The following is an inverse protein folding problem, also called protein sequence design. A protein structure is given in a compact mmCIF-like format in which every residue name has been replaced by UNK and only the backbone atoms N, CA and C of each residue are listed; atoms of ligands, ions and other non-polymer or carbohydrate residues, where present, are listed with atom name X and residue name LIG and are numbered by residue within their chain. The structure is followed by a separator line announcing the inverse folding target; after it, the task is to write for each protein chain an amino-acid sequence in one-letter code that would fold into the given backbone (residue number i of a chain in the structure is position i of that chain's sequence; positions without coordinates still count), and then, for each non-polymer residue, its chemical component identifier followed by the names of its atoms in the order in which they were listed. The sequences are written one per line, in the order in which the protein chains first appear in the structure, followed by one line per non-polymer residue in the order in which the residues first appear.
data_IF_675766675222
#
_entry.id   IF_675766675222
#
_cell.length_a   1.000
_cell.length_b   1.000
_cell.length_c   1.000
_cell.angle_alpha   90.00
_cell.angle_beta   90.00
_cell.angle_gamma   90.00
#
_symmetry.space_group_name_H-M   'P 1'
#
loop_
_entity.id
_entity.type
_entity.pdbx_description
1 polymer ?
#
# COMPACT_ATOMS: atom_id res chain seq x y z
N UNK A 1 23.58 -5.40 -29.93
CA UNK A 1 23.23 -5.68 -28.40
C UNK A 1 22.70 -7.37 -28.31
N UNK A 2 22.76 -7.94 -28.20
CA UNK A 2 22.08 -9.45 -27.89
C UNK A 2 20.40 -9.20 -27.23
N UNK A 3 19.88 -9.92 -27.60
CA UNK A 3 18.52 -9.68 -26.76
C UNK A 3 18.36 -9.83 -25.30
N UNK A 4 19.79 -10.83 -24.78
CA UNK A 4 19.56 -10.70 -23.62
C UNK A 4 20.50 -9.88 -22.78
N UNK A 5 21.18 -8.79 -23.40
CA UNK A 5 21.72 -7.85 -23.04
C UNK A 5 20.36 -6.47 -22.99
N UNK A 6 19.80 -6.50 -23.75
CA UNK A 6 18.39 -5.46 -23.96
C UNK A 6 17.37 -5.90 -22.89
N UNK A 7 17.10 -7.40 -22.73
CA UNK A 7 16.34 -7.57 -21.48
C UNK A 7 17.30 -7.40 -20.41
N UNK A 8 18.60 -7.51 -19.95
CA UNK A 8 19.08 -6.86 -18.75
C UNK A 8 19.05 -5.98 -18.21
N UNK A 9 19.10 -5.16 -19.42
CA UNK A 9 19.39 -3.39 -19.19
C UNK A 9 17.92 -2.87 -19.06
N UNK A 10 16.66 -3.32 -19.83
CA UNK A 10 15.39 -3.24 -19.34
C UNK A 10 14.90 -4.08 -18.14
N UNK A 11 15.18 -4.74 -17.54
CA UNK A 11 14.91 -5.14 -15.75
C UNK A 11 15.82 -4.36 -14.82
N UNK A 12 16.98 -3.52 -15.04
CA UNK A 12 17.77 -3.10 -14.05
C UNK A 12 17.13 -1.66 -13.99
N UNK A 13 17.01 -1.18 -15.45
CA UNK A 13 16.10 -0.03 -15.78
C UNK A 13 14.80 -0.12 -14.91
N UNK A 14 14.05 -0.95 -15.01
CA UNK A 14 12.55 -1.32 -14.61
C UNK A 14 12.84 -1.21 -12.99
N UNK A 15 13.92 -1.82 -12.18
CA UNK A 15 14.22 -2.29 -10.93
C UNK A 15 14.53 -0.47 -10.18
N UNK A 16 15.84 0.13 -11.14
CA UNK A 16 16.28 1.29 -10.25
C UNK A 16 14.78 2.32 -10.71
N UNK A 17 13.63 2.71 -11.83
CA UNK A 17 12.75 3.15 -11.60
C UNK A 17 11.80 3.09 -10.44
N UNK A 18 12.01 1.85 -9.85
CA UNK A 18 10.72 1.10 -9.16
C UNK A 18 11.44 1.66 -7.78
N UNK A 19 12.23 1.74 -7.53
CA UNK A 19 13.42 2.45 -6.32
C UNK A 19 13.00 3.53 -6.63
N UNK A 20 13.11 4.17 -7.08
CA UNK A 20 13.09 6.02 -7.33
C UNK A 20 11.46 6.01 -6.84
N UNK A 21 10.77 5.26 -7.83
CA UNK A 21 9.42 5.48 -6.86
C UNK A 21 8.69 5.24 -5.62
N UNK A 22 9.71 4.23 -5.45
CA UNK A 22 9.33 3.66 -3.86
C UNK A 22 9.99 4.86 -2.85
N UNK A 23 11.33 5.15 -3.06
CA UNK A 23 12.06 6.06 -2.17
C UNK A 23 11.08 7.37 -1.75
N UNK A 24 10.50 8.18 -3.40
CA UNK A 24 10.22 9.28 -3.00
C UNK A 24 8.94 9.46 -2.22
N UNK A 25 8.32 8.11 -2.78
CA UNK A 25 6.58 7.55 -2.24
C UNK A 25 7.03 7.52 -0.55
N UNK A 26 7.97 6.97 0.04
CA UNK A 26 8.60 6.83 1.12
C UNK A 26 8.97 8.18 2.25
N UNK A 27 9.74 8.85 1.29
CA UNK A 27 10.50 9.95 1.45
C UNK A 27 9.63 11.09 2.19
N UNK A 28 8.47 11.48 1.11
CA UNK A 28 7.97 12.73 1.37
C UNK A 28 6.53 12.80 2.69
N UNK A 29 6.42 11.72 2.32
CA UNK A 29 5.14 11.80 3.54
C UNK A 29 6.34 11.87 5.14
N UNK A 30 7.34 11.08 5.22
CA UNK A 30 8.15 11.40 6.68
C UNK A 30 8.64 12.90 6.75
N UNK A 31 8.72 13.76 5.70
CA UNK A 31 9.38 15.35 5.91
C UNK A 31 7.79 16.13 6.09
N UNK A 32 6.63 15.68 5.46
CA UNK A 32 5.32 16.09 5.76
C UNK A 32 4.32 15.96 7.09
N UNK A 33 5.04 15.19 7.55
CA UNK A 33 4.26 14.14 8.80
C UNK A 33 4.55 15.52 9.75
N UNK A 34 5.96 15.58 9.94
CA UNK A 34 6.30 16.73 10.91
C UNK A 34 5.31 17.91 10.92
N UNK A 35 5.97 18.53 10.03
CA UNK A 35 5.29 19.64 9.25
C UNK A 35 3.75 20.05 9.79
N UNK A 36 3.22 18.77 9.29
CA UNK A 36 1.60 18.57 9.16
C UNK A 36 0.97 18.63 10.81
N UNK A 37 1.44 17.84 11.72
CA UNK A 37 1.14 18.18 12.97
C UNK A 37 1.76 19.35 13.68
N UNK A 38 2.78 19.69 13.64
CA UNK A 38 3.10 20.96 13.98
C UNK A 38 1.41 22.26 13.34
N UNK A 39 1.06 22.46 12.60
CA UNK A 39 0.49 23.66 11.64
C UNK A 39 -0.94 22.86 12.08
N UNK A 40 -1.13 21.61 11.53
CA UNK A 40 -2.87 21.64 11.34
C UNK A 40 -2.91 20.89 12.56
N UNK A 41 -2.34 20.17 13.79
CA UNK A 41 -2.07 19.82 14.99
C UNK A 41 -2.71 17.90 14.87
N UNK A 42 -2.20 17.80 15.45
CA UNK A 42 -2.99 15.81 15.35
C UNK A 42 -4.38 15.43 14.96
N UNK A 43 -5.40 16.36 15.64
CA UNK A 43 -6.82 16.18 15.34
C UNK A 43 -7.00 16.30 13.48
N UNK A 44 -7.05 17.37 13.15
CA UNK A 44 -6.76 17.34 11.52
C UNK A 44 -6.37 16.90 10.85
N UNK A 45 -4.97 16.40 11.30
CA UNK A 45 -4.20 15.76 10.43
C UNK A 45 -4.95 14.53 10.47
N UNK A 46 -5.34 13.59 11.16
CA UNK A 46 -6.30 12.49 12.04
C UNK A 46 -7.03 12.74 10.74
N UNK A 47 -8.37 13.49 10.97
CA UNK A 47 -9.74 13.63 9.90
C UNK A 47 -9.50 14.06 8.56
N UNK A 48 -7.98 14.23 8.03
CA UNK A 48 -7.59 14.17 6.86
C UNK A 48 -7.17 13.25 6.26
N UNK A 49 -6.65 11.93 6.99
CA UNK A 49 -6.28 10.53 6.84
C UNK A 49 -7.01 9.72 7.08
N UNK A 50 -7.47 10.05 7.99
CA UNK A 50 -9.46 9.21 7.90
C UNK A 50 -10.22 9.55 6.25
N UNK A 51 -10.43 10.74 6.19
CA UNK A 51 -10.95 10.98 4.72
C UNK A 51 -9.89 10.29 3.70
N UNK A 52 -8.88 10.45 3.52
CA UNK A 52 -8.14 9.37 2.48
C UNK A 52 -8.29 7.59 2.54
N UNK A 53 -8.45 7.22 3.98
CA UNK A 53 -8.85 5.75 3.96
C UNK A 53 -10.18 5.72 3.93
N UNK A 54 -11.02 6.45 4.08
CA UNK A 54 -12.47 6.71 3.48
C UNK A 54 -12.86 6.10 2.35
N UNK A 55 -12.21 7.31 1.82
CA UNK A 55 -12.42 7.16 0.07
C UNK A 55 -11.13 5.83 -0.17
N UNK A 56 -10.41 5.17 0.22
CA UNK A 56 -9.49 4.46 -0.40
C UNK A 56 -10.46 3.28 -0.62
N UNK A 57 -11.54 2.70 0.43
CA UNK A 57 -12.00 1.50 0.17
C UNK A 57 -13.20 1.89 -1.05
N UNK A 58 -13.23 3.10 -1.54
CA UNK A 58 -14.33 3.01 -2.75
C UNK A 58 -13.33 2.94 -3.76
N UNK A 59 -12.05 3.42 -3.73
CA UNK A 59 -10.56 3.26 -4.66
C UNK A 59 -10.52 1.59 -5.17
N UNK A 60 -10.68 0.83 -3.94
CA UNK A 60 -10.31 -0.47 -4.12
C UNK A 60 -11.30 -1.35 -4.83
N UNK A 61 -12.61 -0.74 -4.87
CA UNK A 61 -14.02 -1.07 -5.23
C UNK A 61 -13.71 -0.67 -6.81
N UNK A 62 -13.57 0.61 -7.19
CA UNK A 62 -13.43 1.37 -8.67
C UNK A 62 -12.17 0.42 -9.35
N UNK A 63 -11.02 0.04 -8.54
CA UNK A 63 -10.08 -0.41 -9.61
C UNK A 63 -10.25 -2.21 -9.61
N UNK A 64 -11.41 -2.74 -8.84
CA UNK A 64 -12.04 -3.76 -9.54
C UNK A 64 -10.80 -5.12 -9.58
N UNK A 65 -9.72 -5.07 -9.33
CA UNK A 65 -8.96 -6.08 -9.36
C UNK A 65 -8.40 -5.93 -10.80
N UNK A 66 -8.56 -4.98 -11.65
CA UNK A 66 -8.04 -4.78 -13.15
C UNK A 66 -6.39 -4.60 -13.42
N UNK A 67 -5.99 -4.36 -12.39
CA UNK A 67 -4.36 -4.54 -12.31
C UNK A 67 -3.89 -5.86 -12.35
N UNK A 68 -4.58 -6.61 -12.07
CA UNK A 68 -4.18 -8.22 -12.69
C UNK A 68 -4.91 -9.04 -13.37
N UNK A 69 -5.71 -8.67 -13.32
CA UNK A 69 -6.92 -8.90 -14.66
C UNK A 69 -6.05 -9.39 -15.86
N UNK A 70 -6.19 -7.82 -16.45
CA UNK A 70 -5.95 -7.18 -17.48
C UNK A 70 -4.51 -7.30 -18.60
N UNK A 71 -3.39 -8.08 -16.98
CA UNK A 71 -2.21 -8.10 -17.59
C UNK A 71 -2.21 -9.11 -18.77
N UNK A 72 -2.90 -10.42 -18.58
CA UNK A 72 -3.07 -11.33 -19.36
C UNK A 72 -3.07 -11.02 -21.47
N UNK A 73 -4.75 -10.02 -21.02
CA UNK A 73 -5.22 -9.22 -22.06
C UNK A 73 -4.28 -8.35 -22.64
N UNK A 74 -3.40 -7.32 -22.22
CA UNK A 74 -2.59 -6.66 -22.72
C UNK A 74 -1.43 -7.25 -23.03
N UNK A 75 -0.44 -8.01 -22.63
CA UNK A 75 0.92 -8.65 -23.07
C UNK A 75 0.18 -9.91 -24.42
N UNK A 76 -0.60 -10.26 -24.54
CA UNK A 76 -1.08 -10.75 -25.44
C UNK A 76 -1.80 -10.46 -26.96
N UNK A 77 -2.27 -8.85 -26.56
CA UNK A 77 -2.29 -7.99 -27.51
C UNK A 77 -1.55 -6.54 -27.80
N UNK A 78 -0.38 -6.78 -27.41
CA UNK A 78 0.61 -5.67 -26.84
C UNK A 78 1.10 -4.86 -28.49
N UNK A 79 1.33 -5.83 -29.36
CA UNK A 79 1.74 -5.38 -30.86
C UNK A 79 0.70 -5.05 -31.51
N UNK A 80 -0.82 -5.31 -31.18
CA UNK A 80 -2.03 -4.91 -31.88
C UNK A 80 -2.70 -3.21 -31.32
N UNK A 81 -2.45 -2.55 -31.95
CA UNK A 81 -2.70 -0.84 -31.74
C UNK A 81 -4.67 -1.24 -31.17
N UNK A 82 -5.17 -1.58 -32.40
CA UNK A 82 -6.64 -1.83 -32.27
C UNK A 82 -7.14 -2.50 -31.30
N UNK A 83 -6.70 -3.55 -31.28
CA UNK A 83 -6.85 -4.28 -29.67
C UNK A 83 -6.63 -3.93 -28.79
N UNK A 84 -5.57 -3.69 -28.40
CA UNK A 84 -5.11 -2.94 -26.99
C UNK A 84 -6.20 -1.32 -27.01
N UNK A 85 -6.16 -0.61 -28.20
CA UNK A 85 -7.58 0.18 -27.93
C UNK A 85 -8.31 -0.20 -27.29
N UNK A 86 -9.13 -1.19 -27.36
CA UNK A 86 -10.41 -1.95 -27.20
C UNK A 86 -10.28 -2.05 -25.80
N UNK A 87 -9.20 -2.56 -25.65
CA UNK A 87 -9.29 -3.31 -24.13
C UNK A 87 -9.04 -1.99 -23.15
N UNK A 88 -8.69 -1.32 -23.24
CA UNK A 88 -8.16 0.03 -22.19
C UNK A 88 -9.77 0.53 -22.50
N UNK A 89 -10.16 1.13 -23.58
CA UNK A 89 -11.49 1.73 -23.70
C UNK A 89 -12.25 0.63 -22.78
N UNK A 90 -12.84 -0.21 -23.08
CA UNK A 90 -13.51 -1.76 -22.37
C UNK A 90 -13.20 -1.19 -20.31
N UNK A 91 -11.87 -1.17 -19.86
CA UNK A 91 -11.38 -0.93 -18.73
C UNK A 91 -11.82 0.29 -18.06
N UNK A 92 -11.67 1.16 -18.87
CA UNK A 92 -12.05 3.10 -18.58
C UNK A 92 -13.63 2.63 -18.47
N UNK A 93 -14.36 2.18 -19.72
CA UNK A 93 -15.82 2.19 -19.26
C UNK A 93 -16.57 1.37 -17.85
N UNK A 94 -16.12 0.27 -18.04
CA UNK A 94 -16.18 -0.68 -16.35
C UNK A 94 -15.84 0.33 -15.76
N UNK A 95 -14.80 1.09 -15.47
CA UNK A 95 -14.12 1.75 -14.27
C UNK A 95 -14.94 3.56 -14.21
N UNK A 96 -15.44 4.07 -14.82
CA UNK A 96 -16.38 4.59 -14.95
C UNK A 96 -17.50 4.36 -14.36
N UNK A 97 -18.26 3.51 -14.79
CA UNK A 97 -19.66 2.68 -14.34
C UNK A 97 -19.61 2.67 -12.68
N UNK A 98 -18.32 1.85 -12.82
CA UNK A 98 -18.08 1.69 -10.93
C UNK A 98 -18.18 2.93 -10.53
N UNK A 99 -17.04 4.14 -10.75
CA UNK A 99 -17.02 5.72 -10.51
C UNK A 99 -18.44 6.00 -10.05
N UNK A 100 -19.15 5.46 -10.86
CA UNK A 100 -20.84 6.29 -10.53
C UNK A 100 -21.29 5.51 -9.59
N UNK A 101 -21.78 4.31 -9.95
CA UNK A 101 -22.30 3.37 -8.85
C UNK A 101 -21.68 3.93 -7.42
N UNK A 102 -19.90 4.18 -7.11
CA UNK A 102 -19.60 4.19 -5.70
C UNK A 102 -19.63 5.77 -5.54
N UNK A 103 -19.82 6.96 -6.97
CA UNK A 103 -20.42 8.04 -6.47
C UNK A 103 -21.94 8.46 -5.73
N UNK A 104 -22.78 7.31 -6.15
CA UNK A 104 -24.34 7.00 -5.54
C UNK A 104 -23.96 7.08 -3.95
N UNK A 105 -23.15 6.01 -3.42
CA UNK A 105 -22.60 4.89 -2.54
C UNK A 105 -22.31 6.26 -1.68
N UNK A 106 -21.09 6.64 -1.97
CA UNK A 106 -19.96 8.51 -1.43
C UNK A 106 -21.00 9.01 -0.93
N UNK A 107 -21.78 9.77 -1.80
CA UNK A 107 -23.16 10.90 -1.21
C UNK A 107 -23.77 10.61 0.00
N UNK A 108 -24.16 9.01 -0.23
CA UNK A 108 -25.57 8.90 0.77
C UNK A 108 -24.70 8.18 1.89
N UNK A 109 -23.40 8.01 2.06
CA UNK A 109 -22.82 7.53 3.63
C UNK A 109 -22.54 9.10 3.76
N UNK A 110 -21.69 9.56 3.46
CA UNK A 110 -21.16 11.23 3.73
C UNK A 110 -22.27 11.94 4.25
N UNK A 111 -23.27 11.99 3.12
CA UNK A 111 -24.93 12.51 4.24
C UNK A 111 -25.74 12.04 5.07
N UNK A 112 -25.96 10.93 5.42
CA UNK A 112 -25.96 10.18 6.19
C UNK A 112 -25.39 10.38 7.62
N UNK A 113 -24.03 10.15 7.78
CA UNK A 113 -23.32 10.28 8.63
C UNK A 113 -22.87 11.88 9.04
N UNK A 114 -23.85 12.27 10.41
CA UNK A 114 -23.22 13.58 10.92
C UNK A 114 -21.69 14.19 10.41
N UNK A 115 -21.02 13.55 11.54
CA UNK A 115 -19.39 13.91 11.10
C UNK A 115 -19.19 13.87 9.91
N UNK A 116 -19.33 13.05 9.37
CA UNK A 116 -18.53 13.28 7.58
C UNK A 116 -19.07 14.50 7.11
N UNK A 117 -20.63 14.45 7.28
CA UNK A 117 -21.84 15.83 6.32
C UNK A 117 -21.23 17.29 6.97
N UNK A 118 -20.57 17.37 7.97
CA UNK A 118 -20.27 18.39 8.73
C UNK A 118 -18.80 18.81 7.78
N UNK A 119 -18.01 18.23 7.14
CA UNK A 119 -16.33 18.34 6.49
C UNK A 119 -16.64 17.93 5.24
N UNK A 120 -17.98 17.77 4.55
CA UNK A 120 -18.60 17.97 3.28
C UNK A 120 -17.07 18.13 2.75
N UNK A 121 -16.23 20.04 2.44
CA UNK A 121 -15.56 20.33 1.48
C UNK A 121 -14.38 18.65 1.21
N UNK A 122 -14.08 18.65 2.64
CA UNK A 122 -12.83 17.69 2.96
C UNK A 122 -12.76 16.02 2.04
N UNK A 123 -14.44 15.87 2.21
CA UNK A 123 -14.77 14.59 1.38
C UNK A 123 -14.94 14.50 -0.15
N UNK A 124 -15.51 15.49 -0.56
CA UNK A 124 -15.52 16.03 -2.10
C UNK A 124 -14.26 15.98 -2.29
N UNK A 125 -12.81 16.87 -2.02
CA UNK A 125 -11.91 16.67 -2.36
C UNK A 125 -11.26 15.11 -2.24
N UNK A 126 -11.81 14.22 -1.53
CA UNK A 126 -10.90 13.25 -1.26
C UNK A 126 -11.97 12.19 -2.44
N UNK A 127 -13.14 12.48 -2.52
CA UNK A 127 -13.03 12.03 -4.16
C UNK A 127 -12.70 11.72 -5.07
N UNK A 128 -12.94 13.52 -5.29
CA UNK A 128 -11.73 13.88 -6.42
C UNK A 128 -10.49 13.08 -6.45
N UNK A 129 -10.05 13.18 -5.53
CA UNK A 129 -8.54 12.64 -5.63
C UNK A 129 -8.48 10.96 -5.64
N UNK A 130 -9.66 10.31 -5.27
CA UNK A 130 -9.98 8.69 -5.99
C UNK A 130 -10.28 9.14 -7.70
N UNK A 131 -10.92 9.66 -7.94
CA UNK A 131 -11.30 10.01 -9.22
C UNK A 131 -9.94 9.86 -9.89
N UNK A 132 -8.78 10.88 -9.66
CA UNK A 132 -7.50 10.72 -10.16
C UNK A 132 -6.86 9.36 -10.04
N UNK A 133 -6.43 8.50 -9.50
CA UNK A 133 -6.35 7.45 -9.36
C UNK A 133 -6.89 6.15 -9.86
N UNK A 134 -7.93 6.40 -10.08
CA UNK A 134 -8.94 5.14 -10.95
C UNK A 134 -8.67 5.37 -12.22
N UNK A 135 -8.39 6.88 -13.08
CA UNK A 135 -8.38 7.31 -14.38
C UNK A 135 -7.26 6.87 -14.31
N UNK A 136 -5.23 6.67 -13.70
CA UNK A 136 -4.47 6.01 -14.14
C UNK A 136 -4.23 5.33 -14.67
N UNK A 137 -3.56 4.84 -15.66
CA UNK A 137 -3.42 3.93 -16.51
C UNK A 137 -2.02 3.03 -16.20
N UNK A 138 -1.82 2.93 -14.96
CA UNK A 138 -0.61 2.50 -14.58
C UNK A 138 -0.62 0.83 -14.58
N UNK A 139 -1.65 0.45 -14.70
CA UNK A 139 -1.74 -1.00 -14.84
C UNK A 139 -1.22 -1.41 -16.03
N UNK A 140 -1.62 -0.84 -17.57
CA UNK A 140 -1.19 -0.76 -18.86
C UNK A 140 0.21 -0.29 -18.49
N UNK A 141 0.96 0.73 -18.26
CA UNK A 141 2.68 0.76 -17.88
C UNK A 141 3.29 -0.76 -17.31
N UNK A 142 2.75 -1.18 -16.62
CA UNK A 142 3.15 -2.42 -15.93
C UNK A 142 3.00 -3.50 -16.48
N UNK A 143 1.92 -3.70 -17.35
CA UNK A 143 1.48 -4.54 -18.40
C UNK A 143 2.63 -4.63 -19.30
N UNK A 144 2.89 -3.23 -19.89
CA UNK A 144 4.19 -2.91 -21.18
C UNK A 144 5.75 -3.16 -20.60
N UNK A 145 5.59 -3.35 -19.68
CA UNK A 145 6.84 -3.54 -18.99
C UNK A 145 7.91 -1.65 -18.87
N UNK A 146 6.62 -1.17 -19.24
CA UNK A 146 7.59 0.28 -18.79
C UNK A 146 7.29 1.52 -17.71
N UNK A 147 7.66 0.70 -16.68
CA UNK A 147 7.75 1.16 -15.76
C UNK A 147 8.51 2.41 -15.33
N UNK A 148 9.31 2.91 -15.78
CA UNK A 148 9.76 4.38 -16.46
C UNK A 148 8.80 5.33 -16.55
N UNK A 149 7.71 5.24 -17.02
CA UNK A 149 6.50 6.71 -17.72
C UNK A 149 6.12 6.77 -16.21
N UNK A 150 5.66 5.60 -15.41
CA UNK A 150 4.77 5.60 -14.09
C UNK A 150 5.73 6.83 -13.47
N UNK A 151 7.43 6.29 -13.08
CA UNK A 151 7.78 7.09 -12.83
C UNK A 151 7.86 8.51 -12.76
N UNK A 152 8.59 8.64 -13.67
CA UNK A 152 8.23 10.01 -14.85
C UNK A 152 7.36 10.88 -14.86
N UNK A 153 6.21 10.54 -14.51
CA UNK A 153 4.79 11.31 -14.52
C UNK A 153 4.62 11.68 -13.03
N UNK A 154 4.75 10.46 -12.30
CA UNK A 154 4.28 10.60 -10.53
C UNK A 154 4.95 11.57 -9.95
N UNK A 155 6.48 11.07 -10.28
CA UNK A 155 7.56 11.79 -9.19
C UNK A 155 7.72 13.29 -9.54
N UNK A 156 7.74 14.50 -10.81
CA UNK A 156 7.38 15.60 -11.13
C UNK A 156 6.03 15.76 -10.25
N UNK A 157 5.15 15.49 -10.47
CA UNK A 157 3.93 16.01 -10.11
C UNK A 157 3.55 15.86 -8.79
N UNK A 158 3.98 14.90 -8.23
CA UNK A 158 4.21 14.84 -6.85
C UNK A 158 4.67 15.79 -5.88
N UNK A 159 5.88 15.76 -6.37
CA UNK A 159 6.76 17.34 -6.21
C UNK A 159 6.17 18.45 -6.23
N UNK A 160 5.77 19.09 -7.23
CA UNK A 160 4.96 20.11 -7.80
C UNK A 160 3.54 20.20 -7.26
N UNK A 161 2.63 19.30 -6.69
CA UNK A 161 1.20 19.06 -5.48
C UNK A 161 1.91 19.37 -4.79
N UNK A 162 2.63 18.30 -3.64
CA UNK A 162 3.01 18.45 -2.71
C UNK A 162 3.48 19.36 -1.86
N UNK A 163 5.05 19.66 -2.32
CA UNK A 163 5.83 20.61 -1.86
C UNK A 163 4.92 22.18 -1.89
N UNK A 164 4.07 22.42 -2.30
CA UNK A 164 3.28 23.61 -2.07
C UNK A 164 2.46 23.81 -0.18
N UNK A 165 2.20 22.08 -0.07
CA UNK A 165 1.56 22.26 1.09
C UNK A 165 2.39 23.11 2.07
N UNK A 166 3.91 22.75 1.76
CA UNK A 166 4.97 23.85 3.27
C UNK A 166 4.91 25.17 2.80
N UNK A 167 4.10 26.06 1.71
CA UNK A 167 3.90 27.24 2.09
C UNK A 167 2.55 27.85 1.60
N UNK A 168 1.35 26.82 1.33
CA UNK A 168 0.10 26.96 1.61
C UNK A 168 -0.74 26.78 3.24
N UNK A 169 -0.26 26.01 4.01
CA UNK A 169 -0.88 25.84 4.43
C UNK A 169 -0.31 26.05 5.87
N UNK A 170 -1.04 27.00 6.71
CA UNK A 170 -0.40 27.98 8.00
C UNK A 170 -1.02 27.87 9.15
N UNK A 171 -1.80 27.48 9.19
CA UNK A 171 -2.61 27.16 10.19
C UNK A 171 -3.83 26.09 10.29
N UNK A 172 -4.32 25.78 11.52
CA UNK A 172 -5.32 24.80 11.65
C UNK A 172 -6.39 24.72 10.96
N UNK A 173 -6.71 25.94 10.20
CA UNK A 173 -8.03 25.82 8.93
C UNK A 173 -7.82 25.35 7.83
N UNK A 174 -6.75 25.40 7.51
CA UNK A 174 -5.59 25.26 6.18
C UNK A 174 -5.74 23.41 5.62
N UNK A 175 -6.36 22.73 6.74
CA UNK A 175 -6.35 21.35 6.53
C UNK A 175 -6.82 20.66 5.05
N UNK A 176 -7.85 21.35 5.08
CA UNK A 176 -8.66 21.31 3.48
C UNK A 176 -7.50 21.34 1.92
N UNK A 177 -6.75 22.21 2.27
CA UNK A 177 -5.81 22.78 1.48
C UNK A 177 -4.71 21.25 0.86
N UNK A 178 -4.75 20.69 2.29
CA UNK A 178 -3.30 19.80 2.28
C UNK A 178 -4.72 18.29 1.12
N UNK A 179 -5.67 17.59 1.73
CA UNK A 179 -6.29 17.46 0.79
C UNK A 179 -6.17 17.96 -0.65
N UNK A 180 -6.55 19.04 -1.18
CA UNK A 180 -6.35 19.57 -2.38
C UNK A 180 -5.15 19.62 -2.87
N UNK A 181 -3.99 19.67 -2.25
CA UNK A 181 -2.65 18.94 -3.37
C UNK A 181 -2.66 18.08 -3.10
N UNK A 182 -3.38 16.69 -2.32
CA UNK A 182 -3.58 15.55 -3.05
C UNK A 182 -4.74 14.96 -4.07
N UNK A 183 -5.56 16.05 -4.19
CA UNK A 183 -6.48 15.62 -4.68
C UNK A 183 -6.12 15.77 -6.09
N UNK A 184 -5.74 17.24 -6.35
CA UNK A 184 -4.66 17.92 -7.80
C UNK A 184 -3.07 16.73 -7.91
N UNK A 185 -2.46 16.07 -7.45
CA UNK A 185 -1.48 15.43 -7.80
C UNK A 185 -2.09 14.26 -8.47
N UNK A 186 -3.11 13.63 -7.78
CA UNK A 186 -3.73 12.11 -7.95
C UNK A 186 -4.24 12.55 -9.85
N UNK A 187 -4.92 13.86 -9.59
CA UNK A 187 -5.89 14.25 -10.55
C UNK A 187 -5.13 14.23 -12.01
N UNK A 188 -4.26 15.05 -11.22
CA UNK A 188 -3.06 15.93 -12.88
C UNK A 188 -2.24 14.36 -13.23
N UNK A 189 -1.72 13.72 -12.16
CA UNK A 189 -1.10 12.28 -12.48
C UNK A 189 -1.85 11.53 -13.48
N UNK A 190 -3.03 11.34 -12.85
CA UNK A 190 -4.54 10.44 -13.86
C UNK A 190 -3.98 11.32 -15.21
N UNK A 191 -4.95 12.11 -15.19
CA UNK A 191 -5.33 12.54 -16.59
C UNK A 191 -3.44 12.76 -17.68
N UNK A 192 -2.61 12.82 -17.13
CA UNK A 192 -0.94 13.21 -18.13
C UNK A 192 -0.57 11.63 -18.05
N UNK A 193 -1.24 10.65 -17.16
CA UNK A 193 -0.84 9.23 -17.47
C UNK A 193 -1.63 8.78 -18.51
N UNK A 194 -3.03 8.94 -18.83
CA UNK A 194 -3.79 8.65 -19.78
C UNK A 194 -3.75 9.06 -21.00
N UNK A 195 -2.89 10.46 -21.17
CA UNK A 195 -2.67 11.07 -22.32
C UNK A 195 -1.28 10.70 -23.08
N UNK A 196 -0.12 10.37 -22.07
CA UNK A 196 0.68 9.40 -22.34
C UNK A 196 0.86 8.46 -22.97
N UNK A 197 -0.30 7.68 -22.42
CA UNK A 197 -0.56 6.09 -22.71
C UNK A 197 -1.18 6.31 -24.10
N UNK A 198 -1.91 7.04 -24.34
CA UNK A 198 -2.79 6.69 -25.65
C UNK A 198 -1.36 7.36 -26.77
N UNK A 199 -1.30 8.34 -26.37
CA UNK A 199 0.53 8.92 -27.31
C UNK A 199 1.49 7.53 -27.51
N UNK A 200 1.94 6.95 -26.59
CA UNK A 200 2.72 6.26 -26.72
C UNK A 200 2.57 4.81 -27.09
N UNK A 201 1.42 4.52 -26.99
CA UNK A 201 0.97 3.49 -27.68
C UNK A 201 -0.15 2.91 -29.00
N UNK A 202 -0.38 4.63 -28.99
CA UNK A 202 -1.37 4.69 -29.95
C UNK A 202 -2.68 4.26 -29.83
N UNK A 203 -3.13 4.22 -28.70
CA UNK A 203 -4.28 4.28 -28.23
C UNK A 203 -5.48 5.22 -28.51
N UNK A 204 -6.46 4.48 -29.59
CA UNK A 204 -7.27 5.26 -30.13
C UNK A 204 -8.57 4.83 -28.54
N UNK A 205 -9.07 5.94 -28.09
CA UNK A 205 -10.57 5.66 -27.05
C UNK A 205 -11.44 5.82 -27.74
N UNK A 206 -12.68 4.45 -27.38
CA UNK A 206 -13.38 4.18 -28.59
C UNK A 206 -14.75 3.91 -27.24
N UNK A 207 -15.93 4.13 -27.77
CA UNK A 207 -17.23 3.39 -27.18
C UNK A 207 -17.81 1.87 -27.44
N UNK A 208 -17.04 1.02 -26.23
CA UNK A 208 -17.47 -0.56 -26.76
C UNK A 208 -18.57 -0.64 -26.45
N UNK A 209 -18.33 -2.20 -26.83
CA UNK A 209 -20.36 -3.07 -26.05
C UNK A 209 -20.61 -3.23 -24.83
N UNK A 210 -21.66 -3.02 -24.19
CA UNK A 210 -22.29 -3.58 -23.15
C UNK A 210 -21.25 -4.87 -22.78
N UNK A 211 -21.62 -5.87 -23.56
CA UNK A 211 -21.22 -7.43 -23.79
C UNK A 211 -19.54 -7.45 -23.39
N UNK A 212 -18.92 -6.75 -23.74
CA UNK A 212 -17.38 -6.48 -23.37
C UNK A 212 -17.30 -5.51 -22.29
N UNK A 213 -17.71 -4.87 -21.73
CA UNK A 213 -17.55 -4.00 -20.06
C UNK A 213 -18.07 -5.34 -19.22
N UNK A 214 -19.36 -6.28 -19.48
CA UNK A 214 -19.68 -7.52 -18.69
C UNK A 214 -18.40 -8.23 -18.79
N UNK A 215 -18.19 -8.63 -19.78
CA UNK A 215 -17.14 -9.58 -19.96
C UNK A 215 -15.82 -9.40 -19.15
N UNK A 216 -15.35 -8.01 -19.58
CA UNK A 216 -14.35 -7.65 -17.78
C UNK A 216 -14.42 -7.59 -16.74
N UNK A 217 -15.83 -7.12 -16.79
CA UNK A 217 -16.07 -6.61 -15.45
C UNK A 217 -16.05 -8.71 -14.73
N UNK A 218 -16.64 -9.39 -15.42
CA UNK A 218 -16.58 -10.59 -14.96
C UNK A 218 -15.19 -11.25 -14.70
N UNK A 219 -14.71 -10.93 -15.84
CA UNK A 219 -13.64 -11.79 -15.67
C UNK A 219 -12.39 -11.42 -14.31
N UNK A 220 -12.87 -10.21 -13.96
CA UNK A 220 -12.12 -9.52 -12.68
C UNK A 220 -12.82 -9.54 -11.33
N UNK A 221 -13.70 -10.61 -11.14
CA UNK A 221 -14.24 -10.69 -9.99
C UNK A 221 -13.30 -11.68 -9.03
N UNK A 222 -12.89 -12.57 -9.60
CA UNK A 222 -11.76 -13.70 -8.89
C UNK A 222 -10.67 -12.95 -8.24
N UNK A 223 -10.42 -11.55 -9.13
CA UNK A 223 -9.07 -10.84 -8.34
C UNK A 223 -9.13 -9.83 -7.59
N UNK A 224 -10.93 -8.97 -8.03
CA UNK A 224 -11.05 -8.22 -7.06
C UNK A 224 -11.50 -8.82 -5.57
N UNK A 225 -12.03 -10.21 -5.55
CA UNK A 225 -11.95 -11.13 -4.25
C UNK A 225 -10.97 -10.90 -3.19
N UNK A 226 -10.18 -11.40 -3.96
CA UNK A 226 -8.16 -11.77 -3.11
C UNK A 226 -8.31 -10.08 -3.00
N UNK A 227 -7.94 -9.14 -4.13
CA UNK A 227 -7.06 -8.00 -3.51
C UNK A 227 -8.05 -6.91 -2.27
N UNK A 228 -9.36 -7.04 -2.58
CA UNK A 228 -10.16 -6.31 -1.80
C UNK A 228 -10.13 -6.97 -0.55
N UNK A 229 -9.94 -8.08 0.25
CA UNK A 229 -9.58 -8.82 1.02
C UNK A 229 -8.26 -8.27 1.69
N UNK A 230 -7.06 -8.38 0.44
CA UNK A 230 -6.00 -7.85 1.21
C UNK A 230 -5.91 -6.87 1.33
N UNK A 231 -6.59 -6.13 0.56
CA UNK A 231 -6.10 -4.20 1.18
C UNK A 231 -7.27 -3.96 2.16
N UNK A 232 -8.16 -4.33 2.42
CA UNK A 232 -9.12 -3.88 3.72
C UNK A 232 -8.84 -4.21 4.68
N UNK A 233 -8.44 -5.51 4.74
CA UNK A 233 -7.97 -5.82 6.39
C UNK A 233 -6.79 -4.54 6.47
N UNK A 234 -5.65 -4.62 5.79
CA UNK A 234 -4.31 -3.41 5.98
C UNK A 234 -4.99 -2.43 6.45
N UNK A 235 -5.83 -1.43 6.06
CA UNK A 235 -6.18 -0.03 6.09
C UNK A 235 -7.52 -0.14 7.42
N UNK A 236 -8.04 -1.39 8.15
CA UNK A 236 -9.36 -1.12 8.33
C UNK A 236 -8.63 -0.54 9.76
N UNK A 237 -7.90 -0.08 10.97
CA UNK A 237 -7.73 -0.01 11.64
C UNK A 237 -8.19 1.80 12.01
N UNK A 238 -7.69 2.36 10.65
CA UNK A 238 -7.81 3.76 10.61
C UNK A 238 -9.69 3.80 10.81
N UNK A 239 -9.91 2.91 10.23
CA UNK A 239 -11.48 3.12 10.17
C UNK A 239 -12.29 3.12 11.36
N UNK A 240 -11.86 1.67 12.14
CA UNK A 240 -12.52 1.44 13.20
C UNK A 240 -12.49 2.18 14.29
N UNK A 241 -10.79 2.89 14.36
CA UNK A 241 -10.02 4.24 15.26
C UNK A 241 -11.14 5.13 15.07
N UNK A 242 -11.56 6.12 13.58
CA UNK A 242 -11.80 6.95 13.16
C UNK A 242 -13.71 6.67 13.83
N UNK A 243 -14.22 6.10 13.40
CA UNK A 243 -15.79 5.75 13.48
C UNK A 243 -15.67 5.39 15.74
N UNK A 244 -14.54 4.81 16.13
CA UNK A 244 -15.22 4.86 17.83
C UNK A 244 -14.66 5.69 18.99
N UNK A 245 -13.33 6.19 18.16
CA UNK A 245 -12.60 6.94 18.88
C UNK A 245 -12.44 8.58 18.69
N UNK A 246 -12.64 8.45 17.21
CA UNK A 246 -12.49 9.72 16.55
C UNK A 246 -10.97 10.49 15.25
N UNK A 247 -10.79 11.22 15.15
CA UNK A 247 -9.71 12.07 14.56
C UNK A 247 -8.91 12.39 14.89
N UNK A 248 -9.09 12.27 16.27
CA UNK A 248 -7.35 12.52 17.36
C UNK A 248 -6.88 11.28 17.10
N UNK A 249 -7.71 9.98 17.50
CA UNK A 249 -6.98 9.03 17.34
C UNK A 249 -6.38 8.05 16.21
N UNK A 250 -6.84 8.68 15.25
CA UNK A 250 -6.50 7.89 14.24
C UNK A 250 -4.91 8.79 13.82
N UNK A 251 -5.42 10.42 14.11
CA UNK A 251 -4.20 11.32 13.79
C UNK A 251 -2.74 10.60 14.79
N UNK A 252 -3.33 9.96 15.81
CA UNK A 252 -1.38 9.36 16.50
C UNK A 252 -1.62 8.56 15.87
N UNK A 253 -2.39 7.46 15.45
CA UNK A 253 -2.37 5.96 15.14
C UNK A 253 -1.51 6.24 13.55
N UNK A 254 -2.29 7.04 12.80
CA UNK A 254 -1.38 7.22 11.48
C UNK A 254 -0.21 8.07 11.52
N UNK A 255 0.35 8.87 12.65
CA UNK A 255 1.27 9.37 12.55
C UNK A 255 2.44 8.47 12.86
N UNK A 256 2.36 7.58 13.82
CA UNK A 256 3.22 6.05 14.01
C UNK A 256 3.05 5.30 13.26
N UNK A 257 2.24 4.63 12.41
CA UNK A 257 2.10 3.78 11.36
C UNK A 257 2.70 4.54 9.92
N UNK A 258 2.63 5.77 9.41
CA UNK A 258 3.50 6.10 8.41
C UNK A 258 4.78 6.13 8.94
N UNK A 259 5.47 6.64 10.17
CA UNK A 259 6.93 5.89 10.48
C UNK A 259 6.99 4.34 10.28
N UNK A 260 6.44 3.20 10.54
CA UNK A 260 6.65 1.82 10.63
C UNK A 260 6.61 2.06 8.87
N UNK A 261 5.59 2.52 8.62
CA UNK A 261 5.69 1.99 6.47
C UNK A 261 6.92 2.95 6.07
N UNK A 262 7.59 3.80 6.08
CA UNK A 262 8.73 4.17 6.03
C UNK A 262 9.87 3.36 5.93
N UNK A 263 9.77 2.76 7.73
CA UNK A 263 11.14 1.40 7.29
C UNK A 263 10.58 0.25 7.07
N UNK A 264 9.48 -0.39 6.55
CA UNK A 264 9.00 -1.36 5.53
C UNK A 264 8.82 -1.46 4.45
N UNK A 265 9.20 0.45 3.91
CA UNK A 265 9.05 0.76 2.29
C UNK A 265 11.06 0.16 1.86
N UNK A 266 11.73 0.31 2.98
CA UNK A 266 13.20 -0.12 2.82
C UNK A 266 13.60 -1.49 2.97
N UNK A 267 12.98 -2.18 3.64
CA UNK A 267 13.08 -3.78 4.05
C UNK A 267 12.53 -4.55 3.10
N UNK A 268 11.21 -4.19 2.45
CA UNK A 268 10.25 -5.14 1.64
C UNK A 268 11.29 -5.51 0.27
N UNK A 269 11.55 -4.55 -0.29
CA UNK A 269 12.51 -4.54 -1.62
C UNK A 269 13.69 -5.14 -1.26
N UNK A 270 14.65 -5.39 -0.41
CA UNK A 270 15.11 -5.78 0.07
C UNK A 270 15.10 -7.27 -0.05
N UNK A 271 14.25 -7.73 0.86
CA UNK A 271 13.38 -8.89 0.73
C UNK A 271 13.23 -9.61 -0.38
N UNK A 272 12.42 -9.16 -1.43
CA UNK A 272 11.88 -9.40 -2.39
C UNK A 272 12.72 -9.11 -3.59
N UNK A 273 13.70 -8.46 -3.97
CA UNK A 273 14.36 -8.14 -4.85
C UNK A 273 16.26 -8.61 -5.16
N UNK A 274 16.44 -8.50 -3.50
CA UNK A 274 17.46 -9.27 -3.52
C UNK A 274 17.93 -10.65 -3.01
N UNK A 275 17.11 -10.77 -1.54
CA UNK A 275 17.32 -11.64 -1.27
C UNK A 275 16.88 -13.21 -1.73
N UNK A 276 15.09 -13.06 -1.98
CA UNK A 276 14.85 -14.12 -2.62
C UNK A 276 15.33 -14.49 -4.22
N UNK A 277 15.75 -13.88 -5.01
CA UNK A 277 16.75 -14.32 -5.72
C UNK A 277 18.01 -14.67 -5.68
N UNK A 278 18.55 -14.33 -4.37
CA UNK A 278 19.87 -14.92 -4.20
C UNK A 278 20.26 -16.45 -3.86
N UNK A 279 18.85 -16.21 -2.57
CA UNK A 279 18.21 -17.87 -2.42
C UNK A 279 17.93 -19.17 -3.12
N UNK A 280 17.15 -18.63 -4.07
CA UNK A 280 17.01 -19.20 -5.31
C UNK A 280 18.22 -20.31 -6.06
N UNK A 281 19.37 -19.54 -5.94
CA UNK A 281 20.68 -19.69 -6.08
C UNK A 281 21.58 -20.64 -5.32
N UNK A 282 21.17 -20.45 -4.15
CA UNK A 282 22.08 -21.19 -2.98
C UNK A 282 21.00 -22.47 -3.06
N UNK A 283 21.94 -23.68 -3.45
CA UNK A 283 21.45 -25.11 -3.23
C UNK A 283 21.89 -25.59 -1.80
N UNK A 284 22.55 -24.83 -1.18
CA UNK A 284 22.94 -25.30 0.53
C UNK A 284 21.87 -24.89 1.62
N UNK A 285 20.90 -25.23 2.33
CA UNK A 285 19.83 -24.53 3.07
C UNK A 285 20.42 -24.33 4.12
N UNK A 286 21.24 -25.18 4.92
CA UNK A 286 22.15 -24.64 6.09
C UNK A 286 22.89 -23.55 6.33
N UNK A 287 23.86 -22.79 4.90
CA UNK A 287 23.91 -21.35 4.65
C UNK A 287 22.54 -20.09 4.59
N UNK A 288 21.51 -20.47 4.01
CA UNK A 288 20.50 -19.53 3.40
C UNK A 288 19.29 -19.58 4.98
N UNK A 289 19.75 -20.65 6.04
CA UNK A 289 18.83 -20.12 7.04
C UNK A 289 19.67 -19.32 8.60
N UNK A 290 21.48 -19.50 7.84
CA UNK A 290 22.45 -18.69 9.00
C UNK A 290 22.23 -16.97 8.17
N UNK A 291 21.90 -17.04 6.71
CA UNK A 291 22.13 -15.54 6.33
C UNK A 291 20.66 -15.31 7.07
N UNK A 292 19.81 -15.64 6.59
CA UNK A 292 18.14 -15.13 6.90
C UNK A 292 18.14 -15.04 8.88
N UNK A 293 18.96 -15.84 9.86
CA UNK A 293 19.30 -15.74 10.73
C UNK A 293 19.95 -14.15 11.30
N UNK A 294 21.15 -13.70 10.25
CA UNK A 294 22.03 -12.93 10.52
C UNK A 294 21.30 -11.96 10.30
N UNK A 295 20.56 -11.71 9.17
CA UNK A 295 19.05 -10.47 9.10
C UNK A 295 18.24 -10.25 9.81
N UNK A 296 17.64 -11.16 10.49
CA UNK A 296 17.16 -11.03 11.92
C UNK A 296 17.61 -10.55 12.73
N UNK A 297 18.97 -10.98 13.08
CA UNK A 297 19.75 -10.09 14.16
C UNK A 297 19.83 -8.67 14.07
N UNK A 298 20.67 -8.20 12.57
CA UNK A 298 20.62 -7.25 12.32
C UNK A 298 19.33 -6.09 12.17
N UNK A 299 18.37 -6.77 12.01
CA UNK A 299 16.97 -5.79 11.91
C UNK A 299 16.64 -5.83 13.23
N UNK A 300 17.03 -6.82 14.01
CA UNK A 300 16.49 -6.50 15.49
C UNK A 300 17.42 -5.41 15.92
N UNK A 301 19.27 -5.71 15.70
CA UNK A 301 19.88 -4.39 16.04
C UNK A 301 18.87 -3.30 15.74
N UNK A 302 19.21 -2.58 14.48
CA UNK A 302 18.37 -1.47 14.14
C UNK A 302 17.46 -1.27 15.12
N UNK A 303 16.18 -1.84 15.13
CA UNK A 303 14.97 -1.34 15.66
C UNK A 303 15.31 -1.24 16.63
N UNK A 304 15.95 -1.81 17.76
CA UNK A 304 17.11 -1.95 18.99
C UNK A 304 17.23 -0.18 19.28
N UNK A 305 18.43 0.24 18.11
CA UNK A 305 18.60 1.64 17.92
C UNK A 305 17.82 2.52 17.69
N UNK A 306 16.69 2.17 16.98
CA UNK A 306 15.68 2.98 16.93
C UNK A 306 14.95 3.48 18.04
N UNK A 307 14.64 2.47 18.24
CA UNK A 307 13.57 2.17 20.00
C UNK A 307 14.50 3.06 21.09
N UNK A 308 15.78 3.42 21.14
CA UNK A 308 16.42 3.89 22.19
C UNK A 308 16.81 5.32 21.50
N UNK A 309 16.85 5.46 20.50
CA UNK A 309 16.68 7.01 19.88
C UNK A 309 15.50 7.60 19.38
N UNK A 310 14.05 7.11 19.36
CA UNK A 310 13.05 7.58 19.20
C UNK A 310 12.28 8.76 20.03
N UNK A 311 13.21 8.37 21.52
CA UNK A 311 12.34 9.54 22.52
C UNK A 311 13.11 11.35 22.90
N UNK A 312 14.20 10.67 21.53
CA UNK A 312 14.86 12.32 21.31
C UNK A 312 14.60 12.12 20.15
N UNK A 313 14.87 11.53 19.01
CA UNK A 313 14.60 11.86 17.52
C UNK A 313 13.26 12.93 17.49
N UNK A 314 12.07 12.16 17.89
CA UNK A 314 10.42 12.00 17.32
C UNK A 314 10.33 13.98 18.14
N UNK A 315 10.75 14.38 19.44
CA UNK A 315 10.72 15.40 19.70
C UNK A 315 11.08 17.19 19.18
N UNK A 316 12.84 16.63 18.61
CA UNK A 316 13.14 17.09 17.34
C UNK A 316 12.57 18.11 15.98
N UNK A 317 11.41 16.91 15.76
CA UNK A 317 10.63 16.94 14.33
C UNK A 317 9.10 17.41 15.00
N UNK A 318 8.94 16.78 15.91
CA UNK A 318 7.42 16.48 16.17
C UNK A 318 7.12 17.39 17.70
N UNK A 319 6.43 18.35 17.60
CA UNK A 319 5.96 19.06 18.55
C UNK A 319 5.18 18.63 19.32
N UNK A 320 3.98 18.33 18.52
CA UNK A 320 2.58 17.98 19.26
C UNK A 320 2.33 16.70 19.93
N UNK A 321 2.09 16.22 20.48
CA UNK A 321 1.41 15.10 21.43
C UNK A 321 2.77 13.63 21.38
N UNK A 322 4.10 14.29 21.75
CA UNK A 322 5.77 13.58 20.99
C UNK A 322 5.22 12.46 21.68
N UNK A 323 4.85 12.06 22.90
CA UNK A 323 5.09 11.10 24.09
C UNK A 323 4.19 10.20 23.54
N UNK A 324 2.66 10.80 22.87
CA UNK A 324 1.77 9.48 22.72
C UNK A 324 2.26 8.89 21.52
N UNK A 325 2.52 9.60 20.17
CA UNK A 325 3.39 9.39 18.98
C UNK A 325 4.65 8.47 19.01
N UNK A 326 5.25 8.47 19.83
CA UNK A 326 6.61 7.65 20.53
C UNK A 326 5.94 6.42 21.08
N UNK A 327 5.44 6.56 22.10
CA UNK A 327 4.67 5.23 22.37
C UNK A 327 4.33 4.33 21.71
N UNK A 328 3.17 5.17 20.55
CA UNK A 328 2.70 3.61 19.37
C UNK A 328 3.63 3.23 18.39
N UNK A 329 4.68 4.38 18.41
CA UNK A 329 6.21 4.18 17.54
C UNK A 329 6.28 2.93 17.93
N UNK A 330 6.97 3.16 18.98
CA UNK A 330 7.48 2.02 19.94
C UNK A 330 6.57 0.68 20.18
N UNK A 331 5.41 0.43 20.14
CA UNK A 331 4.95 -0.54 19.74
C UNK A 331 4.63 -1.33 18.26
N UNK A 332 4.60 0.12 17.39
CA UNK A 332 5.18 -0.64 16.13
C UNK A 332 6.82 -1.30 15.62
N UNK A 333 7.28 -0.29 16.09
CA UNK A 333 9.17 -1.32 16.25
C UNK A 333 8.76 -2.75 16.90
N UNK A 334 7.91 -2.81 17.64
CA UNK A 334 7.93 -4.28 18.16
C UNK A 334 7.07 -5.12 16.97
N UNK A 335 6.10 -4.72 16.60
CA UNK A 335 5.28 -5.38 15.23
C UNK A 335 6.37 -5.38 14.48
N UNK A 336 7.63 -4.46 13.72
CA UNK A 336 8.51 -4.73 12.92
C UNK A 336 9.54 -6.28 13.39
N UNK A 337 9.70 -6.25 14.68
CA UNK A 337 10.91 -7.15 15.08
C UNK A 337 9.85 -8.70 14.80
N UNK A 338 8.83 -8.54 14.96
CA UNK A 338 8.30 -9.89 14.43
C UNK A 338 8.18 -10.16 12.78
N UNK A 339 7.28 -9.15 12.54
CA UNK A 339 6.59 -9.03 10.69
C UNK A 339 8.37 -9.21 10.16
N UNK A 340 9.04 -8.97 10.51
CA UNK A 340 9.95 -8.32 9.27
C UNK A 340 10.66 -10.26 9.32
N UNK A 341 11.47 -10.65 10.45
CA UNK A 341 11.63 -11.68 10.27
C UNK A 341 10.64 -12.87 10.02
N UNK A 342 9.28 -12.88 9.92
CA UNK A 342 7.73 -13.27 9.40
C UNK A 342 8.25 -13.28 8.25
N UNK A 343 8.42 -12.35 7.26
CA UNK A 343 8.36 -12.32 6.00
C UNK A 343 9.30 -12.79 5.45
N UNK A 344 11.05 -12.37 5.73
CA UNK A 344 12.03 -13.12 5.69
C UNK A 344 11.63 -15.05 5.64
N UNK A 345 11.28 -15.66 6.27
CA UNK A 345 11.10 -17.11 6.49
C UNK A 345 9.82 -17.25 5.76
N UNK A 346 9.01 -16.31 5.18
CA UNK A 346 7.67 -16.39 3.84
C UNK A 346 8.41 -16.66 2.25
N UNK A 347 7.87 -16.18 1.61
CA UNK A 347 8.50 -16.05 0.22
C UNK A 347 9.79 -15.83 0.15
N UNK A 348 11.21 -15.48 0.79
CA UNK A 348 12.27 -15.39 0.72
C UNK A 348 12.80 -16.82 1.03
N UNK A 349 12.70 -17.80 1.91
CA UNK A 349 12.55 -18.52 2.46
C UNK A 349 12.07 -19.88 2.19
N UNK A 350 10.95 -19.90 2.58
CA UNK A 350 10.10 -20.87 2.03
C UNK A 350 9.39 -21.29 0.30
N UNK A 351 9.42 -19.80 0.37
CA UNK A 351 9.21 -20.20 -1.49
C UNK A 351 10.23 -20.93 -2.38
N UNK A 352 10.99 -20.25 -2.00
CA UNK A 352 12.15 -21.31 -2.62
C UNK A 352 12.02 -22.39 -2.41
N UNK A 353 11.65 -23.14 -1.46
CA UNK A 353 11.53 -24.61 -0.71
C UNK A 353 10.29 -25.32 -1.79
N UNK A 354 9.83 -24.23 -2.74
CA UNK A 354 8.16 -24.98 -3.24
C UNK A 354 6.74 -24.57 -2.47
N UNK A 355 7.01 -24.15 -1.04
CA UNK A 355 5.93 -23.92 0.01
C UNK A 355 5.30 -22.65 -0.51
N UNK A 356 4.96 -22.33 -1.52
CA UNK A 356 4.03 -21.15 -1.58
C UNK A 356 2.79 -20.88 -1.01
N UNK A 357 2.09 -22.14 -1.32
CA UNK A 357 0.74 -22.45 -1.41
C UNK A 357 0.91 -22.34 0.76
N UNK A 358 1.70 -22.98 1.25
CA UNK A 358 1.72 -22.61 2.91
C UNK A 358 1.77 -21.76 3.18
N UNK A 359 3.12 -20.83 2.81
CA UNK A 359 3.49 -19.37 3.06
C UNK A 359 2.05 -18.74 3.00
N UNK A 360 1.10 -18.66 1.66
CA UNK A 360 -0.23 -17.86 1.21
C UNK A 360 -1.15 -18.39 2.58
N UNK A 361 -1.23 -19.13 2.94
CA UNK A 361 -2.14 -19.80 4.37
C UNK A 361 -2.02 -19.32 5.77
N UNK A 362 -0.56 -19.37 5.73
CA UNK A 362 -0.27 -18.39 6.96
C UNK A 362 -0.17 -17.18 7.14
N UNK A 363 -0.63 -16.27 5.45
CA UNK A 363 -1.05 -15.16 5.90
C UNK A 363 -2.13 -14.72 6.27
N UNK A 364 -3.26 -15.72 5.21
CA UNK A 364 -4.59 -15.94 5.73
C UNK A 364 -4.88 -16.70 7.21
N UNK A 365 -4.42 -17.18 7.36
CA UNK A 365 -4.89 -17.68 9.23
C UNK A 365 -4.23 -16.15 10.24
N UNK A 366 -3.32 -15.55 9.69
CA UNK A 366 -2.40 -14.24 10.37
C UNK A 366 -3.99 -13.41 10.04
N UNK A 367 -4.39 -12.58 8.93
CA UNK A 367 -5.44 -12.12 8.76
C UNK A 367 -6.95 -12.22 9.40
N UNK A 368 -7.23 -13.85 9.44
CA UNK A 368 -8.63 -14.14 10.38
C UNK A 368 -7.84 -14.05 11.79
N UNK A 369 -6.87 -14.03 13.11
CA UNK A 369 -6.48 -13.73 13.91
C UNK A 369 -7.16 -13.02 13.97
N UNK A 370 -6.32 -11.93 13.25
CA UNK A 370 -6.18 -10.14 13.50
C UNK A 370 -7.88 -10.10 13.48
N UNK A 371 -8.56 -9.96 12.23
CA UNK A 371 -10.12 -10.07 12.74
C UNK A 371 -10.78 -9.90 13.75
N UNK A 372 -10.51 -11.95 14.12
CA UNK A 372 -11.44 -11.95 15.51
C UNK A 372 -11.15 -11.36 16.64
N UNK A 373 -9.84 -10.80 16.32
CA UNK A 373 -9.01 -9.76 18.16
C UNK A 373 -9.85 -8.92 17.61
N UNK A 374 -9.89 -8.28 16.57
CA UNK A 374 -10.59 -6.77 16.40
C UNK A 374 -12.09 -6.80 17.18
N UNK A 375 -12.55 -7.79 16.62
CA UNK A 375 -14.27 -8.37 16.69
C UNK A 375 -14.14 -8.41 18.15
N UNK A 376 -13.56 -8.90 19.18
CA UNK A 376 -13.59 -9.19 20.37
C UNK A 376 -13.16 -7.71 20.98
N UNK A 377 -12.39 -6.82 20.46
CA UNK A 377 -11.97 -5.52 21.40
C UNK A 377 -13.19 -4.66 20.92
N UNK A 378 -13.77 -4.71 19.69
CA UNK A 378 -15.23 -4.29 19.26
C UNK A 378 -16.02 -4.60 20.40
N UNK A 379 -16.46 -6.13 20.46
CA UNK A 379 -17.41 -6.22 21.57
C UNK A 379 -17.28 -6.28 22.87
N UNK A 380 -16.09 -6.19 23.85
CA UNK A 380 -16.02 -5.85 24.43
C UNK A 380 -15.79 -4.62 25.23
N UNK A 381 -16.10 -3.34 24.14
CA UNK A 381 -15.35 -2.12 24.23
C UNK A 381 -14.24 -1.91 24.31
N UNK A 382 -13.11 -2.28 24.09
CA UNK A 382 -11.99 -2.47 24.73
C UNK A 382 -11.25 -1.57 23.83
N UNK A 383 -11.71 -1.10 22.42
CA UNK A 383 -10.58 -0.81 21.26
C UNK A 383 -9.89 0.95 21.91
N UNK A 384 -8.97 0.55 21.81
CA UNK A 384 -8.14 1.89 22.16
C UNK A 384 -6.70 1.15 20.92
N UNK A 385 -5.76 2.68 20.58
CA UNK A 385 -4.88 2.58 19.61
C UNK A 385 -3.94 1.55 20.35
N UNK A 386 -3.05 1.70 21.28
CA UNK A 386 -2.92 0.76 21.67
C UNK A 386 -3.22 -0.76 21.94
N UNK A 387 -4.54 -1.18 21.81
CA UNK A 387 -4.98 -2.35 21.52
C UNK A 387 -5.45 -2.92 19.74
N UNK A 388 -5.38 -2.41 19.39
CA UNK A 388 -5.47 -2.74 18.13
C UNK A 388 -3.64 -2.86 17.27
N UNK A 389 -2.98 -1.95 17.73
CA UNK A 389 -1.66 -2.51 17.47
C UNK A 389 -0.76 -3.73 18.06
N UNK A 390 -1.74 -4.05 19.16
CA UNK A 390 -1.53 -5.58 19.86
C UNK A 390 -1.89 -6.19 19.15
N UNK A 391 -3.25 -6.31 18.36
CA UNK A 391 -3.56 -7.19 17.73
C UNK A 391 -3.08 -7.49 16.23
N UNK A 392 -2.87 -6.56 16.01
CA UNK A 392 -1.53 -6.72 14.89
C UNK A 392 -0.11 -7.59 15.09
N UNK A 393 0.07 -7.31 16.18
CA UNK A 393 1.19 -7.66 16.83
C UNK A 393 0.97 -9.38 17.12
N UNK A 394 -0.14 -9.73 17.27
CA UNK A 394 -0.24 -10.95 18.04
C UNK A 394 -0.44 -11.93 17.08
N UNK A 395 -1.28 -11.14 15.38
CA UNK A 395 -2.13 -11.96 14.35
C UNK A 395 -0.42 -12.46 13.62
N UNK A 396 0.43 -10.93 13.81
CA UNK A 396 1.93 -11.39 12.90
C UNK A 396 2.81 -12.66 14.20
N UNK A 397 2.87 -12.71 14.98
CA UNK A 397 3.27 -13.64 15.93
C UNK A 397 2.93 -15.11 15.62
N UNK A 398 1.34 -15.37 15.39
CA UNK A 398 1.04 -16.51 15.10
C UNK A 398 1.40 -16.80 13.42
N UNK A 399 1.50 -15.63 12.76
CA UNK A 399 2.35 -15.78 11.07
C UNK A 399 3.60 -16.31 11.45
N UNK A 400 4.66 -15.70 12.75
CA UNK A 400 5.76 -16.15 12.36
C UNK A 400 5.67 -17.60 13.16
N UNK A 401 5.35 -18.05 14.40
CA UNK A 401 5.32 -19.41 14.59
C UNK A 401 5.07 -20.04 13.68
N UNK A 402 4.06 -20.14 12.84
CA UNK A 402 3.64 -21.36 12.08
C UNK A 402 4.76 -21.28 10.58
N UNK A 403 5.41 -20.03 10.29
CA UNK A 403 6.53 -19.97 9.65
C UNK A 403 7.47 -20.98 10.02
N UNK A 404 7.93 -20.32 10.92
CA UNK A 404 9.36 -21.41 11.52
C UNK A 404 8.92 -23.02 11.89
N UNK A 405 7.53 -23.27 12.21
CA UNK A 405 6.98 -24.43 12.20
C UNK A 405 7.21 -24.86 10.95
N UNK A 406 7.04 -24.61 9.77
CA UNK A 406 7.16 -25.08 8.36
C UNK A 406 8.36 -25.26 7.47
N UNK A 407 9.53 -24.60 8.64
CA UNK A 407 10.88 -24.14 8.47
C UNK A 407 11.26 -25.26 8.82
N UNK A 408 11.27 -25.54 10.02
CA UNK A 408 12.33 -26.70 10.79
C UNK A 408 11.46 -27.92 10.40
N UNK A 409 9.92 -28.27 10.20
CA UNK A 409 9.78 -29.97 9.33
C UNK A 409 10.05 -30.01 8.29
N UNK A 410 10.36 -28.95 7.10
CA UNK A 410 11.39 -28.96 6.11
C UNK A 410 12.65 -29.61 6.20
N UNK A 411 13.45 -29.09 7.29
CA UNK A 411 14.81 -29.06 7.23
C UNK A 411 14.91 -30.31 8.19
N UNK A 412 13.85 -31.02 8.70
CA UNK A 412 14.18 -32.28 9.23
C UNK A 412 13.61 -32.87 8.19
N UNK A 413 13.15 -32.95 7.28
CA UNK A 413 12.60 -34.02 6.57
C UNK A 413 13.17 -33.75 5.42
N UNK A 414 14.39 -33.50 5.20
CA UNK A 414 15.55 -33.07 3.93
C UNK A 414 16.86 -33.68 4.51
N UNK A 415 16.90 -33.56 6.17
CA UNK A 415 18.16 -34.08 7.17
C UNK A 415 17.94 -36.08 6.56
N UNK A 416 16.29 -36.76 6.73
CA UNK A 416 15.94 -38.10 6.50
C UNK A 416 15.94 -38.40 4.71
N UNK A 417 16.52 -37.36 4.33
CA UNK A 417 16.84 -37.66 2.57
C UNK A 417 18.34 -37.74 2.33
N UNK A 418 18.81 -37.52 2.82
CA UNK A 418 20.31 -37.60 2.66
C UNK A 418 21.34 -38.67 3.57
#
# INVERSE_FOLDING_TARGET
MTLSQVFKSRLLSNMWNQFLLYGFSSIIPILLIPYLLNVIGVEKYGLVNFAIIFSFYFQIFNEFGFDLSNVRHVVNNRDNQEKLGRIVSSILQCKFFLILCSLFVYILVVGLIPSLRNELTLYILAFIRLIGVVIAPYWLFRSMEDIKYITRISVPIKLLCILPIFLIVKSTDDYALVMLCYALETFVSGIVALFIAQKRYGIKLQIVSAQEVKFYLKDSIPFFSSTFLMRAYKTMNTLVLGFILGDFAVGLYTAAEKLHNAYSSFVSPLLSQIFYPYFTRIKNMGRATKMVLLLCIANTIALACIYFLSPYLIPIFIKTETASITTYFNLFLLLLAISVPADMFGFPYLGVLGKINEVNMTTIYSAIIYIIVVLVLILTHSISIGSVIWALIIANVGCLVLRLYLANKVRVGNVDKQ
#
